data_IF_842761604083
#
_entry.id   IF_842761604083
#
_cell.length_a   1.000
_cell.length_b   1.000
_cell.length_c   1.000
_cell.angle_alpha   90.00
_cell.angle_beta   90.00
_cell.angle_gamma   90.00
#
_symmetry.space_group_name_H-M   'P 1'
#
loop_
_entity.id
_entity.type
_entity.pdbx_description
1 polymer ?
#
# COMPACT_ATOMS: atom_id res chain seq x y z
N UNK A 1 1.67 -6.11 42.96
CA UNK A 1 1.04 -6.46 41.53
C UNK A 1 1.59 -7.96 41.30
N UNK A 2 0.41 -8.67 41.13
CA UNK A 2 0.34 -10.26 40.73
C UNK A 2 0.87 -9.88 39.13
N UNK A 3 2.23 -10.48 38.36
CA UNK A 3 2.33 -10.03 37.00
C UNK A 3 2.10 -11.37 37.02
N UNK A 4 1.24 -11.13 35.64
CA UNK A 4 0.73 -12.76 35.23
C UNK A 4 1.09 -13.09 34.03
N UNK A 5 1.39 -14.77 33.92
CA UNK A 5 2.70 -15.15 33.67
C UNK A 5 1.96 -15.80 32.59
N UNK A 6 1.98 -16.03 31.26
CA UNK A 6 1.63 -16.53 30.02
C UNK A 6 2.46 -16.95 29.02
N UNK A 7 2.57 -18.10 28.60
CA UNK A 7 3.71 -19.16 27.94
C UNK A 7 2.48 -19.17 26.57
N UNK A 8 3.71 -18.74 25.41
CA UNK A 8 3.40 -18.89 24.14
C UNK A 8 4.70 -18.74 23.33
N UNK A 9 4.25 -19.82 22.20
CA UNK A 9 5.14 -20.39 21.25
C UNK A 9 6.03 -18.90 20.32
N UNK A 10 4.69 -18.34 19.97
CA UNK A 10 5.10 -17.06 19.17
C UNK A 10 4.40 -16.34 19.90
N UNK A 11 5.46 -15.12 20.21
CA UNK A 11 4.31 -13.76 20.60
C UNK A 11 4.30 -12.48 19.56
N UNK A 12 3.36 -11.91 19.31
CA UNK A 12 3.06 -10.84 18.42
C UNK A 12 3.34 -9.38 19.40
N UNK A 13 4.05 -8.51 18.76
CA UNK A 13 4.07 -7.38 19.39
C UNK A 13 3.47 -5.98 18.67
N UNK A 14 2.10 -5.82 18.99
CA UNK A 14 1.57 -4.80 18.42
C UNK A 14 0.18 -5.04 17.56
N UNK A 15 -1.18 -4.42 17.71
CA UNK A 15 -2.38 -5.30 17.69
C UNK A 15 -2.87 -4.30 16.60
N UNK A 16 -1.81 -3.90 15.56
CA UNK A 16 -2.29 -3.29 14.11
C UNK A 16 -2.48 -3.79 13.11
N UNK A 17 -2.79 -3.52 12.41
CA UNK A 17 -3.33 -4.27 10.69
C UNK A 17 -2.39 -5.32 10.75
N UNK A 18 -1.18 -5.31 10.56
CA UNK A 18 0.45 -6.28 10.19
C UNK A 18 0.13 -7.52 11.68
N UNK A 19 -0.23 -6.76 12.94
CA UNK A 19 0.14 -7.93 13.51
C UNK A 19 -1.20 -8.77 13.91
N UNK A 20 -2.46 -8.18 13.35
CA UNK A 20 -3.70 -9.02 13.37
C UNK A 20 -3.53 -9.85 12.09
N UNK A 21 -3.43 -9.35 10.94
CA UNK A 21 -3.40 -10.41 9.66
C UNK A 21 -1.78 -11.83 10.03
N UNK A 22 -0.95 -11.28 10.75
CA UNK A 22 -0.12 -12.53 11.13
C UNK A 22 -0.80 -13.65 12.17
N UNK A 23 -1.26 -12.91 13.42
CA UNK A 23 -1.87 -13.43 14.22
C UNK A 23 -3.27 -14.66 13.50
N UNK A 24 -3.86 -14.06 12.42
CA UNK A 24 -4.85 -14.86 11.67
C UNK A 24 -4.23 -16.15 10.99
N UNK A 25 -3.27 -15.48 9.99
CA UNK A 25 -2.77 -16.30 9.45
C UNK A 25 -2.12 -17.27 10.06
N UNK A 26 -1.57 -17.11 11.43
CA UNK A 26 -1.39 -18.15 12.80
C UNK A 26 -2.17 -19.32 13.24
N UNK A 27 -3.22 -18.55 13.44
CA UNK A 27 -4.42 -19.24 13.66
C UNK A 27 -4.93 -19.93 12.62
N UNK A 28 -5.26 -20.20 11.61
CA UNK A 28 -5.46 -20.64 10.57
C UNK A 28 -4.67 -22.09 10.06
N UNK A 29 -3.14 -21.76 10.78
CA UNK A 29 -2.67 -22.96 10.71
C UNK A 29 -2.25 -23.60 11.67
N UNK A 30 -3.10 -23.67 12.89
CA UNK A 30 -3.49 -24.37 13.85
C UNK A 30 -1.92 -24.02 15.33
N UNK A 31 -1.26 -22.53 14.92
CA UNK A 31 -0.16 -22.25 15.80
C UNK A 31 -0.81 -21.54 16.66
N UNK A 32 -0.33 -21.96 18.13
CA UNK A 32 -0.24 -21.19 19.58
C UNK A 32 0.29 -19.79 19.32
N UNK A 33 -0.06 -18.75 19.81
CA UNK A 33 0.65 -17.51 19.83
C UNK A 33 -0.01 -16.28 20.61
N UNK A 34 0.41 -15.36 21.49
CA UNK A 34 -0.05 -14.37 21.93
C UNK A 34 0.02 -13.20 21.20
N UNK A 35 -1.07 -12.42 21.04
CA UNK A 35 -0.63 -10.93 20.76
C UNK A 35 -0.62 -9.64 21.55
N UNK A 36 -0.11 -8.97 21.83
CA UNK A 36 0.04 -7.88 23.31
C UNK A 36 -0.12 -6.50 22.26
N UNK A 37 -1.01 -5.63 22.48
CA UNK A 37 -1.28 -4.30 22.44
C UNK A 37 -1.28 -3.41 23.72
N UNK A 38 -0.54 -2.38 23.25
CA UNK A 38 -0.13 -1.00 24.21
C UNK A 38 -1.80 -0.34 24.45
N UNK A 39 -2.42 -0.08 23.65
CA UNK A 39 -3.50 0.48 23.75
C UNK A 39 -4.79 -0.17 24.37
N UNK A 40 -5.82 0.37 24.54
CA UNK A 40 -6.91 -0.63 24.76
C UNK A 40 -7.73 -1.53 23.48
N UNK A 41 -7.39 -0.71 22.64
CA UNK A 41 -7.89 -1.71 21.17
C UNK A 41 -6.95 -1.80 19.97
N UNK A 42 -7.42 -2.66 19.61
CA UNK A 42 -6.38 -2.94 18.09
C UNK A 42 -6.65 -2.07 17.22
N UNK A 43 -6.11 -2.24 15.89
CA UNK A 43 -5.89 -2.05 14.59
C UNK A 43 -4.81 -0.31 14.35
N UNK A 44 -4.45 -0.20 15.75
CA UNK A 44 -2.94 0.68 15.52
C UNK A 44 -3.74 1.89 14.75
N UNK A 45 -3.33 2.67 13.70
CA UNK A 45 -3.42 3.94 12.86
C UNK A 45 -5.15 3.50 12.34
N UNK A 46 -5.40 2.29 12.04
CA UNK A 46 -6.85 2.36 11.84
C UNK A 46 -8.02 2.63 12.65
N UNK A 47 -8.63 3.75 12.29
CA UNK A 47 -9.87 4.01 13.22
C UNK A 47 -10.86 4.59 12.18
N UNK A 48 -12.33 4.13 12.51
CA UNK A 48 -13.41 4.74 11.93
C UNK A 48 -13.90 5.24 12.69
N UNK A 49 -15.00 6.47 12.65
CA UNK A 49 -15.99 7.20 13.69
C UNK A 49 -17.02 7.08 12.63
N UNK A 50 -18.14 6.98 13.42
CA UNK A 50 -19.49 7.10 12.99
C UNK A 50 -20.30 8.28 14.10
N UNK A 51 -20.51 9.83 13.29
CA UNK A 51 -20.88 10.64 13.84
C UNK A 51 -22.13 11.23 12.99
N UNK A 52 -23.68 11.61 14.23
CA UNK A 52 -23.93 12.65 12.86
C UNK A 52 -24.44 11.94 11.73
N UNK A 53 -24.83 10.82 11.46
CA UNK A 53 -24.83 10.07 10.23
C UNK A 53 -23.77 9.86 9.35
N UNK A 54 -22.51 10.60 9.67
CA UNK A 54 -21.76 10.51 8.87
C UNK A 54 -20.28 9.22 9.33
N UNK A 55 -20.04 8.55 8.34
CA UNK A 55 -18.99 7.76 8.55
C UNK A 55 -17.64 8.11 8.04
N UNK A 56 -16.53 8.58 8.98
CA UNK A 56 -15.19 8.77 8.59
C UNK A 56 -14.40 8.23 9.11
N UNK A 57 -13.07 8.34 8.57
CA UNK A 57 -11.72 7.74 9.02
C UNK A 57 -10.57 8.32 9.66
N UNK A 58 -10.39 8.05 10.59
CA UNK A 58 -9.42 8.59 11.36
C UNK A 58 -7.89 8.59 11.38
N UNK A 59 -7.69 7.43 10.33
CA UNK A 59 -6.46 7.32 10.05
C UNK A 59 -5.89 7.27 8.54
N UNK A 60 -6.05 6.16 7.76
CA UNK A 60 -6.25 5.65 6.66
C UNK A 60 -7.60 5.67 6.42
N UNK A 61 -7.91 6.51 4.84
CA UNK A 61 -9.22 5.93 4.16
C UNK A 61 -9.69 5.38 3.47
N UNK A 62 -8.46 4.79 2.84
CA UNK A 62 -8.54 3.99 1.52
C UNK A 62 -7.19 2.56 1.40
N UNK A 63 -7.92 1.79 0.95
CA UNK A 63 -6.39 0.87 0.75
C UNK A 63 -6.58 0.97 -0.86
N UNK A 64 -5.48 -0.31 -1.31
CA UNK A 64 -5.31 -0.55 -2.74
C UNK A 64 -5.29 -2.04 -2.95
N UNK A 65 -6.17 -2.86 -3.81
CA UNK A 65 -6.36 -4.21 -3.83
C UNK A 65 -5.31 -4.66 -4.75
N UNK A 66 -4.16 -4.42 -4.79
CA UNK A 66 -2.51 -4.65 -5.64
C UNK A 66 -2.38 -5.97 -5.16
N UNK A 67 -2.18 -7.05 -4.15
CA UNK A 67 -1.68 -7.71 -4.13
C UNK A 67 -2.39 -9.32 -4.36
N UNK A 68 -2.02 -9.95 -4.70
CA UNK A 68 -2.95 -11.56 -4.08
C UNK A 68 -3.23 -11.88 -2.93
N UNK A 69 -2.05 -11.96 -2.00
CA UNK A 69 -2.43 -11.44 -0.30
C UNK A 69 -3.25 -11.05 0.22
N UNK A 70 -3.65 -9.63 -0.37
CA UNK A 70 -5.05 -9.16 0.17
C UNK A 70 -6.26 -9.58 -0.43
N UNK A 71 -6.12 -9.88 -1.43
CA UNK A 71 -7.52 -10.56 -2.25
C UNK A 71 -7.90 -12.08 -0.97
N UNK A 72 -6.27 -12.92 -1.04
CA UNK A 72 -6.62 -13.90 -0.17
C UNK A 72 -7.39 -13.81 1.06
N UNK A 73 -6.79 -12.62 1.47
CA UNK A 73 -7.04 -12.29 2.99
C UNK A 73 -8.86 -12.06 3.13
N UNK A 74 -9.12 -11.12 2.27
CA UNK A 74 -10.65 -10.92 2.37
C UNK A 74 -11.63 -12.14 2.07
N UNK A 75 -10.65 -13.17 1.17
CA UNK A 75 -11.41 -14.52 1.01
C UNK A 75 -11.80 -15.24 2.38
N UNK A 76 -10.50 -15.55 2.90
CA UNK A 76 -10.06 -15.96 4.28
C UNK A 76 -11.33 -15.44 5.10
N UNK A 77 -11.72 -13.76 5.50
CA UNK A 77 -12.18 -13.64 6.31
C UNK A 77 -13.80 -13.64 6.10
N UNK A 78 -14.18 -14.75 4.75
CA UNK A 78 -15.45 -15.44 4.70
C UNK A 78 -17.20 -14.27 4.74
N UNK A 79 -16.62 -13.26 4.53
CA UNK A 79 -17.33 -12.05 4.32
C UNK A 79 -17.82 -11.62 5.64
N UNK A 80 -17.13 -11.59 6.52
CA UNK A 80 -17.29 -10.91 7.43
C UNK A 80 -16.93 -9.45 7.53
N UNK A 81 -16.33 -8.78 6.23
CA UNK A 81 -16.09 -7.54 5.82
C UNK A 81 -16.12 -7.35 4.56
N UNK A 82 -17.07 -6.60 3.91
CA UNK A 82 -17.26 -6.32 1.90
C UNK A 82 -16.45 -5.28 2.25
N UNK A 83 -15.50 -5.95 1.02
CA UNK A 83 -15.31 -4.55 0.06
C UNK A 83 -16.17 -3.88 -0.69
N UNK A 84 -15.97 -2.77 -0.49
CA UNK A 84 -16.28 -1.08 -1.18
C UNK A 84 -15.62 -0.22 -2.16
N UNK A 85 -15.71 -0.79 -3.44
CA UNK A 85 -14.78 -0.01 -4.67
C UNK A 85 -14.90 1.59 -4.70
N UNK A 86 -13.42 1.99 -4.88
CA UNK A 86 -13.71 3.38 -5.04
C UNK A 86 -15.06 3.45 -6.52
N UNK A 87 -15.87 4.20 -6.71
CA UNK A 87 -16.64 4.83 -7.49
C UNK A 87 -15.71 4.84 -9.28
N UNK A 88 -15.89 4.82 -10.36
CA UNK A 88 -15.33 5.07 -11.69
C UNK A 88 -15.19 6.64 -11.55
N UNK A 89 -15.99 7.78 -11.46
CA UNK A 89 -15.23 8.89 -11.35
C UNK A 89 -14.00 9.51 -10.48
N UNK A 90 -13.96 8.79 -9.29
CA UNK A 90 -12.73 8.76 -8.36
C UNK A 90 -11.01 8.55 -9.04
N UNK A 91 -11.27 7.77 -10.44
CA UNK A 91 -9.92 7.63 -10.82
C UNK A 91 -9.10 8.28 -11.73
N UNK A 92 -9.70 9.69 -11.70
CA UNK A 92 -9.04 10.88 -12.09
C UNK A 92 -7.66 11.34 -11.26
N UNK A 93 -7.03 11.46 -11.02
CA UNK A 93 -5.76 12.21 -10.76
C UNK A 93 -5.43 13.65 -11.31
N UNK A 94 -5.64 14.51 -11.20
CA UNK A 94 -5.45 15.85 -11.03
C UNK A 94 -4.56 16.87 -10.79
N UNK A 95 -3.48 17.15 -11.47
CA UNK A 95 -2.86 18.15 -10.96
C UNK A 95 -2.44 19.83 -11.51
N UNK A 96 -2.40 20.04 -10.91
CA UNK A 96 -2.75 21.82 -11.08
C UNK A 96 -1.19 22.26 -12.01
N UNK A 97 -1.33 22.85 -13.08
CA UNK A 97 -0.71 23.44 -14.00
C UNK A 97 -0.98 24.36 -14.83
N UNK A 98 -0.47 25.70 -14.80
CA UNK A 98 -0.75 26.72 -15.44
C UNK A 98 -1.91 27.31 -15.52
N UNK A 99 -2.57 27.38 -13.81
CA UNK A 99 -4.06 27.50 -14.07
C UNK A 99 -4.79 27.16 -14.19
N UNK A 100 -4.61 25.68 -14.42
CA UNK A 100 -5.87 24.73 -14.76
C UNK A 100 -5.33 23.38 -14.38
N UNK A 101 -6.71 22.38 -14.07
CA UNK A 101 -6.05 21.06 -13.68
C UNK A 101 -6.28 20.25 -14.45
N UNK A 102 -5.57 19.34 -14.68
CA UNK A 102 -4.49 18.41 -15.86
C UNK A 102 -4.96 17.12 -15.32
N UNK A 103 -5.58 16.12 -15.80
CA UNK A 103 -5.55 14.47 -15.64
C UNK A 103 -4.07 14.11 -15.86
N UNK A 104 -3.73 13.23 -14.85
CA UNK A 104 -2.33 12.44 -15.10
C UNK A 104 -2.85 11.57 -16.12
N UNK A 105 -1.68 11.26 -17.09
CA UNK A 105 -2.36 9.87 -18.23
C UNK A 105 -2.09 8.91 -17.75
N UNK A 106 -3.31 7.98 -18.39
CA UNK A 106 -3.34 6.68 -18.19
C UNK A 106 -3.17 5.54 -19.21
N UNK A 107 -3.28 6.43 -20.29
CA UNK A 107 -2.59 5.18 -21.40
C UNK A 107 -1.89 6.06 -22.37
N UNK A 108 -1.44 5.78 -23.30
CA UNK A 108 -0.36 5.73 -24.38
C UNK A 108 -0.70 7.23 -25.03
N UNK A 109 -2.36 7.31 -25.16
CA UNK A 109 -2.87 8.30 -26.51
C UNK A 109 -2.69 9.43 -25.06
N UNK A 110 -3.31 9.24 -24.20
CA UNK A 110 -3.50 10.31 -23.14
C UNK A 110 -1.51 11.05 -23.11
N UNK A 111 -1.12 9.86 -22.93
CA UNK A 111 0.42 10.17 -22.59
C UNK A 111 1.12 11.33 -23.58
N UNK A 112 0.75 11.14 -24.91
CA UNK A 112 1.24 11.72 -25.91
C UNK A 112 0.65 13.11 -25.95
N UNK A 113 -0.76 13.50 -25.71
CA UNK A 113 -1.80 14.72 -25.54
C UNK A 113 -1.56 15.55 -24.68
N UNK A 114 -1.31 15.30 -23.24
CA UNK A 114 -1.54 15.76 -21.97
C UNK A 114 -0.35 17.25 -22.28
N UNK A 115 -0.70 18.15 -21.71
CA UNK A 115 -0.10 19.38 -21.93
C UNK A 115 0.50 19.52 -20.51
N UNK A 116 0.68 18.66 -19.58
CA UNK A 116 1.52 18.18 -18.44
C UNK A 116 3.20 17.83 -19.10
N UNK A 117 3.19 17.38 -20.22
CA UNK A 117 4.80 17.01 -20.87
C UNK A 117 5.36 18.14 -21.67
N UNK A 118 6.04 18.61 -21.79
CA UNK A 118 6.47 19.37 -23.33
C UNK A 118 7.19 17.90 -24.31
N UNK A 119 6.98 18.71 -25.55
CA UNK A 119 7.50 17.79 -26.70
C UNK A 119 8.76 17.34 -26.51
N UNK A 120 9.76 18.03 -25.63
CA UNK A 120 11.09 17.48 -25.11
C UNK A 120 10.90 16.33 -24.22
N UNK A 121 10.03 16.81 -23.29
CA UNK A 121 9.60 15.40 -22.29
C UNK A 121 9.30 14.22 -22.70
N UNK A 122 7.90 14.19 -23.46
CA UNK A 122 7.98 13.29 -24.11
C UNK A 122 8.93 12.63 -25.07
N UNK A 123 9.83 13.08 -25.89
CA UNK A 123 10.80 12.43 -26.23
C UNK A 123 12.14 12.04 -25.33
N UNK A 124 12.28 12.40 -24.12
CA UNK A 124 13.40 11.86 -23.29
C UNK A 124 12.23 10.96 -22.44
N UNK A 125 11.17 10.75 -22.54
CA UNK A 125 10.49 9.26 -21.92
C UNK A 125 10.46 8.71 -22.55
N UNK A 126 10.17 8.43 -24.40
CA UNK A 126 10.38 7.63 -25.26
C UNK A 126 11.75 6.83 -25.44
N UNK A 127 12.87 7.82 -25.41
CA UNK A 127 13.68 7.37 -24.79
C UNK A 127 14.65 6.58 -23.29
N UNK A 128 14.04 6.80 -22.68
CA UNK A 128 14.12 5.95 -21.54
C UNK A 128 14.72 4.44 -21.45
N UNK A 129 13.84 3.59 -22.49
CA UNK A 129 14.24 1.89 -22.82
C UNK A 129 15.97 1.72 -23.00
N UNK A 130 16.44 2.62 -24.19
CA UNK A 130 18.01 3.08 -24.26
C UNK A 130 19.15 3.32 -22.86
N UNK A 131 18.49 4.07 -21.74
CA UNK A 131 19.45 4.33 -20.74
C UNK A 131 19.85 3.40 -19.67
N UNK A 132 21.06 3.33 -19.11
CA UNK A 132 21.52 2.25 -18.53
C UNK A 132 20.93 2.50 -17.16
N UNK A 133 20.52 1.34 -16.46
CA UNK A 133 20.43 0.95 -15.22
C UNK A 133 21.35 1.63 -14.51
N UNK A 134 20.53 1.98 -12.95
CA UNK A 134 21.29 2.36 -11.55
C UNK A 134 21.40 1.22 -11.18
N UNK A 135 22.50 1.61 -10.26
CA UNK A 135 23.76 0.19 -9.37
C UNK A 135 23.41 0.55 -8.19
N UNK A 136 23.18 1.79 -7.76
CA UNK A 136 23.37 2.25 -6.51
C UNK A 136 21.55 1.78 -5.78
N UNK A 137 21.51 0.67 -4.69
CA UNK A 137 20.34 0.42 -4.16
C UNK A 137 19.89 1.36 -2.84
N UNK A 138 20.58 2.33 -2.84
CA UNK A 138 19.52 3.52 -2.20
C UNK A 138 19.56 4.52 -2.53
N UNK A 139 19.53 4.96 -4.10
CA UNK A 139 18.93 6.30 -5.36
C UNK A 139 17.84 6.28 -4.79
N UNK A 140 17.80 7.97 -4.61
CA UNK A 140 16.04 8.37 -3.92
C UNK A 140 15.34 8.02 -5.28
N UNK A 141 13.79 8.27 -4.80
CA UNK A 141 13.16 8.55 -5.84
C UNK A 141 13.41 9.32 -6.91
N UNK A 142 13.73 10.69 -6.22
CA UNK A 142 13.78 11.29 -7.67
C UNK A 142 15.04 11.55 -8.53
N UNK A 143 16.07 11.39 -7.67
CA UNK A 143 17.40 10.94 -8.81
C UNK A 143 17.14 9.79 -9.63
N UNK A 144 16.57 8.92 -9.10
CA UNK A 144 16.10 8.01 -10.22
C UNK A 144 15.07 8.13 -11.43
N UNK A 145 14.43 9.18 -10.81
CA UNK A 145 13.32 9.74 -12.10
C UNK A 145 13.75 10.49 -12.90
N UNK A 146 14.65 12.07 -12.13
CA UNK A 146 15.16 12.60 -12.64
C UNK A 146 16.43 11.97 -14.34
N UNK A 147 16.98 10.81 -13.45
CA UNK A 147 18.03 9.94 -14.70
C UNK A 147 16.99 9.36 -15.29
N UNK A 148 16.08 8.78 -15.17
CA UNK A 148 15.04 8.21 -16.32
C UNK A 148 14.31 8.85 -16.82
N UNK A 149 13.65 9.74 -16.06
CA UNK A 149 12.16 10.65 -17.22
C UNK A 149 12.19 11.16 -17.35
N UNK A 150 13.19 12.12 -16.55
CA UNK A 150 13.14 13.89 -16.63
C UNK A 150 12.85 14.55 -15.33
N UNK A 151 13.15 16.21 -15.02
CA UNK A 151 12.47 16.55 -14.35
C UNK A 151 11.63 16.92 -14.22
N UNK A 152 10.19 17.22 -15.29
CA UNK A 152 9.36 17.63 -15.53
C UNK A 152 8.35 16.42 -15.49
N UNK A 153 9.00 15.18 -15.62
CA UNK A 153 8.17 13.76 -14.76
C UNK A 153 8.10 13.81 -13.12
N UNK A 154 9.24 14.17 -12.69
CA UNK A 154 9.18 14.67 -11.15
C UNK A 154 8.61 15.14 -10.55
N UNK A 155 8.52 16.33 -11.17
CA UNK A 155 7.52 17.63 -10.21
C UNK A 155 6.26 17.36 -10.46
N UNK A 156 5.71 16.93 -12.00
CA UNK A 156 4.06 16.70 -12.28
C UNK A 156 3.59 15.37 -12.34
N UNK A 157 4.59 14.43 -12.20
CA UNK A 157 3.87 13.15 -12.01
C UNK A 157 4.16 12.72 -10.23
N UNK A 158 5.99 12.42 -10.10
CA UNK A 158 6.57 11.56 -8.98
C UNK A 158 5.91 12.20 -7.77
N UNK A 159 6.47 13.75 -7.45
CA UNK A 159 6.29 14.46 -6.47
C UNK A 159 4.65 14.67 -5.71
N UNK A 160 3.84 15.02 -7.19
CA UNK A 160 1.95 15.12 -6.40
C UNK A 160 1.70 13.68 -6.01
N UNK A 161 2.27 12.60 -7.07
CA UNK A 161 1.61 11.45 -6.17
C UNK A 161 2.60 10.85 -4.53
N UNK A 162 3.80 10.88 -4.99
CA UNK A 162 4.82 10.72 -3.75
C UNK A 162 4.15 11.44 -2.47
N UNK A 163 3.95 13.00 -2.20
CA UNK A 163 3.35 14.07 -1.75
C UNK A 163 1.33 13.20 -1.27
N UNK A 164 0.91 13.25 -1.90
CA UNK A 164 -0.87 12.48 -1.69
C UNK A 164 -0.81 11.03 -1.31
N UNK A 165 0.37 9.89 -1.15
CA UNK A 165 0.20 9.00 -1.00
C UNK A 165 1.02 8.56 0.62
N UNK A 166 2.29 9.49 0.49
CA UNK A 166 3.24 9.07 1.56
C UNK A 166 3.26 10.51 2.38
N UNK A 167 2.65 11.32 1.94
CA UNK A 167 3.20 12.60 2.85
C UNK A 167 4.67 12.73 2.97
N UNK A 168 5.41 12.21 1.80
CA UNK A 168 7.16 12.54 1.97
C UNK A 168 7.47 13.44 0.59
N UNK A 169 8.88 13.85 1.14
CA UNK A 169 9.73 13.81 -0.21
C UNK A 169 10.51 13.26 -0.86
N UNK A 170 10.50 12.94 -2.50
CA UNK A 170 11.07 12.04 -3.42
C UNK A 170 12.77 12.29 -3.26
N UNK A 171 13.43 13.30 -2.60
CA UNK A 171 14.73 13.04 -2.27
C UNK A 171 14.93 12.48 -1.72
N UNK A 172 14.04 12.06 -0.23
CA UNK A 172 14.64 11.56 0.77
C UNK A 172 14.29 10.20 0.72
N UNK A 173 13.33 9.53 0.01
CA UNK A 173 12.63 8.13 -0.17
C UNK A 173 13.39 7.56 -1.04
N UNK A 174 14.14 6.41 -0.27
CA UNK A 174 14.39 5.07 -1.26
C UNK A 174 13.89 4.44 -1.91
N UNK A 175 14.34 4.36 -3.41
CA UNK A 175 13.41 3.91 -4.33
C UNK A 175 13.00 2.50 -4.12
N UNK A 176 13.86 1.73 -3.71
CA UNK A 176 13.43 0.65 -3.66
C UNK A 176 12.84 0.12 -1.99
N UNK A 177 12.52 0.74 -1.57
CA UNK A 177 11.30 0.65 -0.52
C UNK A 177 10.24 1.57 -0.56
N UNK A 178 9.97 2.69 -1.26
CA UNK A 178 9.60 3.46 -1.12
C UNK A 178 8.03 2.98 -2.40
N UNK A 179 8.91 2.77 -3.61
CA UNK A 179 8.24 2.38 -4.92
C UNK A 179 8.85 0.60 -5.47
N UNK A 180 8.80 -0.17 -4.72
CA UNK A 180 9.43 -1.49 -5.59
C UNK A 180 9.28 -1.99 -7.00
N UNK A 181 8.03 -1.53 -6.89
CA UNK A 181 7.32 -1.93 -8.28
C UNK A 181 8.16 -1.78 -9.14
N UNK A 182 8.81 -0.21 -9.10
CA UNK A 182 8.89 0.80 -10.52
C UNK A 182 10.91 0.22 -10.06
N UNK A 183 11.60 0.12 -9.28
CA UNK A 183 12.68 -0.56 -8.96
C UNK A 183 12.78 -1.64 -9.61
N UNK A 184 12.17 -2.84 -9.23
CA UNK A 184 12.43 -3.70 -9.94
C UNK A 184 12.42 -4.09 -11.24
N UNK A 185 11.12 -2.99 -11.59
CA UNK A 185 11.26 -3.08 -13.57
C UNK A 185 12.35 -2.59 -14.12
N UNK A 186 13.85 -1.54 -13.11
CA UNK A 186 14.56 -1.15 -14.22
C UNK A 186 15.55 -2.32 -13.97
N UNK A 187 15.70 -3.22 -12.81
CA UNK A 187 16.50 -3.84 -11.91
C UNK A 187 16.13 -5.16 -12.53
N UNK A 188 14.94 -5.60 -13.35
CA UNK A 188 14.71 -6.92 -14.03
C UNK A 188 14.91 -7.00 -15.22
N UNK A 189 14.47 -5.91 -15.80
CA UNK A 189 13.98 -5.60 -17.49
C UNK A 189 15.28 -4.13 -17.91
N UNK A 190 15.86 -3.78 -17.10
CA UNK A 190 16.39 -2.60 -17.51
C UNK A 190 15.89 -1.46 -18.21
N UNK A 191 14.72 -1.10 -17.73
CA UNK A 191 13.69 -0.51 -18.23
C UNK A 191 12.39 -0.26 -17.74
N UNK A 192 11.94 1.03 -17.35
CA UNK A 192 10.10 0.72 -16.55
C UNK A 192 9.32 0.58 -17.78
N UNK A 193 9.64 1.11 -18.64
CA UNK A 193 8.72 0.71 -20.43
C UNK A 193 9.20 -0.54 -20.47
N UNK A 194 10.23 -1.02 -21.04
CA UNK A 194 10.24 -2.56 -20.83
C UNK A 194 9.87 -3.47 -20.22
N UNK A 195 10.32 -3.15 -19.43
CA UNK A 195 9.72 -3.77 -17.82
C UNK A 195 8.26 -4.10 -17.80
N UNK A 196 7.42 -2.43 -18.00
CA UNK A 196 5.96 -2.98 -17.63
C UNK A 196 5.45 -3.48 -19.05
N UNK A 197 5.74 -3.88 -20.04
CA UNK A 197 5.16 -4.27 -21.18
C UNK A 197 5.26 -5.43 -20.94
N UNK A 198 6.56 -6.07 -20.82
CA UNK A 198 6.87 -7.65 -20.47
C UNK A 198 6.02 -8.21 -19.65
N UNK A 199 5.86 -7.66 -18.19
CA UNK A 199 5.20 -8.23 -16.90
C UNK A 199 4.02 -7.92 -17.10
N UNK A 200 3.04 -7.13 -18.44
CA UNK A 200 1.99 -7.24 -18.83
C UNK A 200 1.63 -8.73 -19.06
N UNK A 201 2.79 -8.88 -20.28
CA UNK A 201 2.11 -9.86 -21.10
C UNK A 201 2.75 -11.40 -20.09
N UNK A 202 2.97 -11.72 -18.84
CA UNK A 202 2.92 -12.66 -18.05
C UNK A 202 1.54 -13.30 -17.63
N UNK A 203 1.72 -14.82 -17.71
CA UNK A 203 0.34 -15.18 -17.45
C UNK A 203 0.23 -14.94 -15.66
N UNK A 204 -1.11 -14.87 -15.50
CA UNK A 204 -1.09 -14.31 -14.31
C UNK A 204 -2.41 -15.56 -13.64
N UNK A 205 -1.96 -15.82 -12.52
CA UNK A 205 -3.36 -16.62 -11.81
C UNK A 205 -4.08 -16.14 -11.21
N UNK A 206 -5.75 -16.54 -10.68
CA UNK A 206 -6.51 -16.33 -10.10
C UNK A 206 -6.62 -15.42 -9.39
N UNK A 207 -5.89 -15.32 -8.48
CA UNK A 207 -5.75 -14.32 -7.14
C UNK A 207 -5.05 -12.84 -8.09
N UNK A 208 -3.97 -13.35 -8.94
CA UNK A 208 -3.48 -11.95 -9.53
C UNK A 208 -4.25 -11.36 -10.39
N UNK A 209 -4.96 -12.24 -10.64
CA UNK A 209 -6.44 -11.26 -11.82
C UNK A 209 -7.47 -10.43 -10.87
N UNK A 210 -7.69 -11.18 -9.70
CA UNK A 210 -8.51 -10.00 -8.90
C UNK A 210 -8.00 -9.08 -8.30
N UNK A 211 -6.63 -9.11 -8.18
CA UNK A 211 -5.53 -7.77 -7.97
C UNK A 211 -5.60 -6.59 -8.67
N UNK A 212 -7.04 -6.09 -8.72
CA UNK A 212 -7.12 -5.42 -10.08
C UNK A 212 -6.50 -3.94 -9.88
N UNK A 213 -5.79 -3.18 -8.67
CA UNK A 213 -5.34 -2.37 -8.25
C UNK A 213 -6.78 -1.19 -7.75
N UNK A 214 -7.66 -1.49 -8.12
CA UNK A 214 -9.26 -1.10 -7.84
C UNK A 214 -8.79 0.02 -5.96
N UNK A 215 -9.03 1.26 -5.82
CA UNK A 215 -8.86 2.18 -4.97
C UNK A 215 -10.42 1.28 -4.19
N UNK A 216 -10.50 0.73 -2.50
CA UNK A 216 -11.39 0.11 -1.82
C UNK A 216 -11.62 0.80 -0.76
N UNK A 217 -12.44 0.67 0.09
CA UNK A 217 -12.61 1.23 1.22
C UNK A 217 -13.08 -0.93 1.71
N UNK A 218 -14.12 -0.67 3.18
CA UNK A 218 -15.15 -1.58 3.85
C UNK A 218 -15.71 -0.80 3.65
N UNK A 219 -17.14 -1.66 3.60
CA UNK A 219 -18.44 -1.16 3.66
C UNK A 219 -18.56 -0.88 5.46
N UNK A 220 -19.10 0.59 5.34
CA UNK A 220 -18.95 1.02 6.95
C UNK A 220 -17.49 1.52 7.56
N UNK A 221 -16.96 1.48 6.72
CA UNK A 221 -15.87 1.63 7.44
C UNK A 221 -13.91 0.73 7.37
N UNK A 222 -13.13 1.28 7.73
CA UNK A 222 -12.12 0.75 7.22
C UNK A 222 -11.77 -0.90 8.81
N UNK A 223 -12.56 0.23 9.76
CA UNK A 223 -12.79 -0.37 11.30
C UNK A 223 -13.29 -1.86 11.20
N UNK A 224 -14.34 -2.21 10.64
CA UNK A 224 -14.77 -3.54 10.07
C UNK A 224 -13.88 -4.20 9.69
N UNK A 225 -13.29 -4.19 8.85
CA UNK A 225 -11.78 -4.97 8.70
C UNK A 225 -11.06 -5.28 9.69
N UNK A 226 -10.70 -4.50 10.43
CA UNK A 226 -10.02 -4.72 11.79
C UNK A 226 -11.05 -5.65 12.81
N UNK A 227 -12.44 -5.39 12.80
CA UNK A 227 -13.04 -6.37 13.68
C UNK A 227 -13.61 -7.40 13.04
N UNK A 228 -13.14 -7.47 11.85
CA UNK A 228 -13.43 -9.29 11.13
C UNK A 228 -11.86 -9.82 11.67
N UNK A 229 -10.55 -9.27 11.01
CA UNK A 229 -9.88 -10.07 12.28
C UNK A 229 -9.82 -10.35 13.42
N UNK A 230 -10.32 -9.45 14.38
CA UNK A 230 -10.28 -9.46 15.85
C UNK A 230 -11.40 -11.12 16.23
N UNK A 231 -12.03 -10.54 15.08
CA UNK A 231 -12.96 -12.19 15.57
C UNK A 231 -12.70 -13.27 15.00
N UNK A 232 -12.06 -13.05 14.39
CA UNK A 232 -11.06 -14.35 13.62
C UNK A 232 -10.02 -14.70 13.96
N UNK A 233 -9.21 -13.95 14.40
CA UNK A 233 -7.67 -13.97 15.59
C UNK A 233 -8.63 -14.62 17.09
N UNK A 234 -9.36 -14.06 17.31
CA UNK A 234 -10.23 -14.64 19.17
C UNK A 234 -9.72 -13.65 19.74
N UNK A 235 -10.90 -13.32 20.71
CA UNK A 235 -10.10 -12.80 21.41
C UNK A 235 -8.87 -12.86 22.69
N UNK A 236 -9.62 -14.74 23.15
CA UNK A 236 -8.06 -15.25 24.53
C UNK A 236 -6.76 -14.92 23.54
N UNK A 237 -6.53 -14.89 22.60
CA UNK A 237 -4.91 -14.66 22.05
C UNK A 237 -4.45 -13.14 21.77
N UNK A 238 -5.86 -12.27 22.13
CA UNK A 238 -5.32 -10.37 22.09
C UNK A 238 -5.04 -10.31 23.33
N UNK A 239 -4.15 -9.86 24.09
CA UNK A 239 -3.93 -8.97 25.22
C UNK A 239 -3.64 -7.26 24.83
N UNK A 240 -4.82 -6.65 25.73
CA UNK A 240 -5.18 -4.72 25.51
C UNK A 240 -4.05 -4.36 26.70
N UNK A 241 -3.45 -2.99 26.71
CA UNK A 241 -3.48 -2.49 27.95
C UNK A 241 -1.44 -2.88 28.02
N UNK A 242 -0.90 -3.46 27.12
CA UNK A 242 0.51 -3.69 27.73
C UNK A 242 1.40 -3.03 27.78
N UNK A 243 1.68 -2.02 28.62
CA UNK A 243 2.39 -1.20 28.20
C UNK A 243 4.17 -2.19 29.01
N UNK A 244 3.96 -2.48 30.50
CA UNK A 244 5.21 -3.11 30.76
C UNK A 244 5.28 -4.54 30.67
N UNK A 245 5.46 -5.17 29.66
CA UNK A 245 5.55 -6.15 29.26
C UNK A 245 6.82 -6.86 29.12
N UNK A 246 7.40 -7.81 30.00
CA UNK A 246 9.02 -8.48 29.96
C UNK A 246 8.90 -9.77 29.31
N UNK A 247 9.35 -9.82 28.18
CA UNK A 247 9.62 -11.06 27.26
C UNK A 247 10.59 -12.33 27.92
N UNK A 248 10.56 -13.44 28.57
CA UNK A 248 11.67 -14.02 29.13
C UNK A 248 11.75 -15.70 28.03
N UNK A 249 13.13 -15.71 27.18
CA UNK A 249 12.56 -16.93 26.09
C UNK A 249 12.88 -17.91 27.18
N UNK A 250 12.52 -19.02 26.62
CA UNK A 250 12.47 -19.78 27.57
C UNK A 250 13.28 -20.92 26.76
#
# INVERSE_FOLDING_TARGET
MNRAEKKTDILIIGGGLTGLTLAHKLKRRGLEFTLLEKEERTGGVIGTRSENGFVYETGPTTGVLSSPELVQLFDELEGKCEIEKADQSSKYRLIWKNGKWHALPSGLISAVTTPLFTLKDKFRILGEPFRKPGTDPYESVASLVRRRMGESFLDYAIDPFIGGIYAGDPSTLVTRFALPKLYNLEQNYGSFIKGAVKKGKEPKNELEKRATKDVFSVRGGLGNLIAALEESVGKENILTLCTDTEVIPS
#
